data_IF_074461524075
#
_entry.id   IF_074461524075
#
_cell.length_a   1.000
_cell.length_b   1.000
_cell.length_c   1.000
_cell.angle_alpha   90.00
_cell.angle_beta   90.00
_cell.angle_gamma   90.00
#
_symmetry.space_group_name_H-M   'P 1'
#
loop_
_entity.id
_entity.type
_entity.pdbx_description
1 polymer ?
#
# COMPACT_ATOMS: atom_id res chain seq x y z
N UNK A 1 17.77 7.82 -23.70
CA UNK A 1 17.64 8.59 -24.68
C UNK A 1 16.40 10.41 -23.42
N UNK A 2 17.04 11.46 -23.44
CA UNK A 2 15.73 12.01 -23.12
C UNK A 2 14.29 12.07 -23.18
N UNK A 3 14.05 12.04 -24.29
CA UNK A 3 12.48 11.94 -24.45
C UNK A 3 11.83 10.79 -24.01
N UNK A 4 12.66 9.14 -23.72
CA UNK A 4 11.97 7.89 -23.37
C UNK A 4 11.78 8.51 -21.68
N UNK A 5 13.03 9.10 -20.94
CA UNK A 5 12.83 9.16 -19.61
C UNK A 5 11.76 10.22 -19.76
N UNK A 6 11.78 11.46 -20.39
CA UNK A 6 10.47 12.39 -20.00
C UNK A 6 8.94 11.87 -20.20
N UNK A 7 9.01 10.45 -21.05
CA UNK A 7 7.70 9.88 -21.14
C UNK A 7 8.01 9.00 -20.08
N UNK A 8 8.62 8.44 -19.69
CA UNK A 8 8.70 7.51 -18.48
C UNK A 8 7.80 8.22 -16.86
N UNK A 9 8.50 9.63 -16.71
CA UNK A 9 8.52 10.40 -16.02
C UNK A 9 6.63 10.51 -16.10
N UNK A 10 6.64 11.29 -17.38
CA UNK A 10 4.67 11.39 -17.30
C UNK A 10 4.22 10.11 -17.18
N UNK A 11 4.28 9.49 -17.53
CA UNK A 11 3.51 8.03 -17.08
C UNK A 11 3.32 8.03 -15.72
N UNK A 12 4.56 8.05 -15.10
CA UNK A 12 4.66 7.76 -13.42
C UNK A 12 3.62 9.19 -12.62
N UNK A 13 3.59 10.19 -13.48
CA UNK A 13 3.43 11.53 -12.87
C UNK A 13 1.39 11.57 -13.07
N UNK A 14 1.44 11.01 -13.88
CA UNK A 14 -0.17 10.81 -14.96
C UNK A 14 -1.51 9.55 -14.09
N UNK A 15 -0.20 8.26 -14.09
CA UNK A 15 -0.87 7.14 -13.59
C UNK A 15 0.35 6.03 -12.56
N UNK A 16 0.08 5.94 -11.26
CA UNK A 16 0.72 5.00 -10.81
C UNK A 16 -0.45 3.30 -10.81
N UNK A 17 0.38 2.81 -11.76
CA UNK A 17 -0.05 1.33 -11.96
C UNK A 17 0.30 0.55 -11.26
N UNK A 18 -0.41 -0.34 -10.86
CA UNK A 18 0.14 -1.93 -10.16
C UNK A 18 1.36 -2.54 -10.20
N UNK A 19 1.96 -2.59 -10.98
CA UNK A 19 2.89 -3.41 -11.45
C UNK A 19 4.03 -2.44 -10.93
N UNK A 20 3.82 -0.47 -10.78
CA UNK A 20 5.16 0.23 -9.82
C UNK A 20 4.74 -0.41 -8.13
N UNK A 21 3.47 -0.25 -7.98
CA UNK A 21 2.58 -1.03 -6.63
C UNK A 21 3.44 -1.91 -5.92
N UNK A 22 3.19 -2.84 -7.15
CA UNK A 22 3.66 -3.97 -6.90
C UNK A 22 5.48 -4.42 -6.35
N UNK A 23 5.82 -3.44 -7.70
CA UNK A 23 7.55 -3.59 -6.91
C UNK A 23 7.79 -2.56 -5.95
N UNK A 24 7.56 -1.75 -5.64
CA UNK A 24 7.73 -0.61 -4.36
C UNK A 24 7.31 -1.61 -3.05
N UNK A 25 6.25 -1.85 -3.13
CA UNK A 25 5.72 -3.28 -1.80
C UNK A 25 6.61 -4.17 -2.04
N UNK A 26 6.98 -5.13 -2.72
CA UNK A 26 7.77 -6.26 -2.37
C UNK A 26 9.43 -6.07 -2.52
N UNK A 27 9.72 -4.73 -2.98
CA UNK A 27 10.91 -3.98 -2.62
C UNK A 27 11.01 -3.59 -1.00
N UNK A 28 10.24 -3.73 0.02
CA UNK A 28 9.88 -3.56 1.52
C UNK A 28 10.56 -5.11 2.03
N UNK A 29 11.61 -4.83 2.82
CA UNK A 29 12.16 -5.97 3.95
C UNK A 29 10.73 -7.53 4.35
N UNK A 30 11.38 -8.18 3.66
CA UNK A 30 10.16 -9.11 4.22
C UNK A 30 9.20 -9.52 3.64
N UNK A 31 8.83 -8.67 2.66
CA UNK A 31 6.91 -8.48 2.22
C UNK A 31 7.26 -9.87 1.18
N UNK A 32 6.20 -10.31 1.35
CA UNK A 32 5.43 -10.97 0.33
C UNK A 32 4.60 -10.89 -0.65
N UNK A 33 4.11 -11.79 -1.54
CA UNK A 33 2.37 -11.50 -1.89
C UNK A 33 1.93 -13.09 -2.53
N UNK A 34 0.76 -12.71 -2.46
CA UNK A 34 -0.04 -13.93 -2.88
C UNK A 34 -2.04 -13.94 -2.92
N UNK A 35 -2.58 -14.72 -2.60
CA UNK A 35 -3.71 -14.57 -2.70
C UNK A 35 -4.73 -15.63 -2.00
N UNK A 36 -4.58 -15.02 -0.46
CA UNK A 36 -5.04 -16.03 0.61
C UNK A 36 -6.28 -15.84 0.23
N UNK A 37 -7.21 -14.53 0.14
CA UNK A 37 -8.96 -14.30 -0.12
C UNK A 37 -9.15 -14.45 -1.20
N UNK A 38 -8.70 -15.63 -2.58
CA UNK A 38 -9.01 -16.15 -3.78
C UNK A 38 -8.04 -15.12 -4.92
N UNK A 39 -8.45 -15.51 -5.91
CA UNK A 39 -7.33 -14.67 -7.56
C UNK A 39 -8.21 -13.40 -7.37
N UNK A 40 -9.39 -12.86 -6.78
CA UNK A 40 -9.47 -11.57 -7.28
C UNK A 40 -8.94 -10.25 -6.19
N UNK A 41 -7.90 -11.23 -5.10
CA UNK A 41 -7.32 -10.07 -4.75
C UNK A 41 -5.87 -10.23 -4.27
N UNK A 42 -4.91 -9.43 -4.73
CA UNK A 42 -3.38 -9.33 -4.99
C UNK A 42 -2.85 -8.92 -3.28
N UNK A 43 -2.53 -9.38 -2.41
CA UNK A 43 -1.81 -9.22 -0.61
C UNK A 43 -0.52 -8.93 -1.01
N UNK A 44 -0.06 -8.45 -0.03
CA UNK A 44 1.02 -8.04 0.59
C UNK A 44 1.09 -8.30 1.82
N UNK A 45 2.36 -9.13 2.08
CA UNK A 45 1.89 -9.49 3.85
C UNK A 45 3.67 -9.10 4.09
N UNK A 46 3.98 -8.43 5.65
CA UNK A 46 4.98 -9.04 6.09
C UNK A 46 5.36 -9.96 7.50
N UNK A 47 5.78 -11.02 7.48
CA UNK A 47 5.37 -11.66 8.79
C UNK A 47 4.66 -12.42 8.98
N UNK A 48 3.45 -12.40 7.57
CA UNK A 48 2.22 -13.36 8.00
C UNK A 48 0.90 -12.14 8.09
N UNK A 49 1.69 -10.97 8.18
CA UNK A 49 0.63 -9.57 8.03
C UNK A 49 0.34 -8.51 7.44
N UNK A 50 -0.83 -8.73 6.71
CA UNK A 50 -1.31 -7.79 5.41
C UNK A 50 -0.73 -6.49 5.49
N UNK A 51 -0.46 -5.58 4.68
CA UNK A 51 0.11 -4.29 4.64
C UNK A 51 -0.90 -3.75 3.69
N UNK A 52 -0.88 -4.55 2.53
CA UNK A 52 -1.67 -3.79 1.35
C UNK A 52 -2.67 -5.28 0.77
N UNK A 53 -3.59 -4.46 -0.37
CA UNK A 53 -4.62 -5.28 -0.57
C UNK A 53 -4.95 -4.48 -2.46
N UNK A 54 -5.06 -5.42 -3.18
CA UNK A 54 -5.50 -4.62 -4.29
C UNK A 54 -6.93 -5.83 -4.94
N UNK A 55 -7.80 -5.40 -5.14
CA UNK A 55 -8.51 -6.25 -6.05
C UNK A 55 -8.25 -6.09 -7.70
N UNK A 56 -8.01 -7.02 -8.42
CA UNK A 56 -7.98 -7.13 -9.37
C UNK A 56 -8.52 -6.67 -10.33
N UNK A 57 -10.32 -6.67 -10.36
CA UNK A 57 -11.20 -6.23 -10.43
C UNK A 57 -11.23 -4.40 -10.67
N UNK A 58 -10.45 -4.01 -9.32
CA UNK A 58 -10.24 -2.67 -9.40
C UNK A 58 -9.07 -2.08 -9.00
N UNK A 59 -8.29 -2.20 -9.80
CA UNK A 59 -6.39 -2.03 -9.84
C UNK A 59 -6.17 -0.48 -9.67
N UNK A 60 -7.31 0.69 -9.91
CA UNK A 60 -6.97 1.82 -9.34
C UNK A 60 -6.95 1.75 -7.91
N UNK A 61 -7.19 0.92 -7.15
CA UNK A 61 -8.06 0.89 -5.46
C UNK A 61 -7.07 0.21 -5.02
N UNK A 62 -6.01 0.85 -3.91
CA UNK A 62 -5.41 0.24 -2.89
C UNK A 62 -5.63 0.50 -1.60
N UNK A 63 -5.83 -0.74 -0.63
CA UNK A 63 -6.05 -1.19 0.66
C UNK A 63 -5.11 -0.77 1.39
N UNK A 64 -5.13 -0.14 2.15
CA UNK A 64 -3.71 0.43 2.98
C UNK A 64 -4.38 0.34 4.76
N UNK A 65 -3.38 -0.11 5.68
CA UNK A 65 -3.60 0.12 7.13
C UNK A 65 -2.94 1.39 7.06
N UNK A 66 -3.56 2.26 8.33
CA UNK A 66 -3.52 3.42 9.09
C UNK A 66 -3.46 3.67 10.40
N UNK A 67 -2.55 4.90 10.70
CA UNK A 67 -3.11 4.94 12.23
C UNK A 67 -4.53 5.37 12.08
N UNK A 68 -5.32 5.21 13.24
CA UNK A 68 -6.78 5.64 12.99
C UNK A 68 -6.71 7.50 13.23
N UNK A 69 -5.88 7.76 13.89
CA UNK A 69 -6.32 9.77 13.50
C UNK A 69 -5.73 10.35 12.28
N UNK A 70 -5.08 9.66 11.55
CA UNK A 70 -4.57 9.90 10.20
C UNK A 70 -5.52 9.65 9.34
N UNK A 71 -5.71 8.13 9.46
CA UNK A 71 -7.18 7.94 8.60
C UNK A 71 -8.22 8.83 8.11
N UNK A 72 -8.39 9.58 9.55
CA UNK A 72 -9.56 10.37 9.52
C UNK A 72 -9.51 11.48 8.79
N UNK A 73 -7.87 12.24 9.12
CA UNK A 73 -8.06 13.38 8.37
C UNK A 73 -7.72 13.17 6.83
N UNK A 74 -7.20 12.35 6.42
CA UNK A 74 -6.57 12.11 4.94
C UNK A 74 -8.11 11.63 4.34
N UNK A 75 -9.00 10.85 4.91
CA UNK A 75 -10.51 10.54 4.36
C UNK A 75 -11.39 12.20 4.08
N UNK A 76 -10.68 13.41 4.97
CA UNK A 76 -11.45 14.45 5.19
C UNK A 76 -10.72 15.39 4.41
N UNK A 77 -9.40 15.52 3.62
CA UNK A 77 -8.46 16.01 2.94
C UNK A 77 -8.78 15.43 1.40
N UNK A 78 -8.67 14.39 1.39
CA UNK A 78 -8.69 13.69 0.10
C UNK A 78 -9.86 12.77 -0.14
N UNK A 79 -10.33 13.01 -1.47
CA UNK A 79 -11.57 12.48 -2.12
C UNK A 79 -11.35 11.45 -2.32
N UNK A 80 -10.28 11.19 -2.73
CA UNK A 80 -9.92 9.83 -3.31
C UNK A 80 -9.49 8.90 -1.75
N UNK A 81 -9.89 8.97 -1.25
CA UNK A 81 -9.46 8.24 0.16
C UNK A 81 -10.48 8.34 1.07
N UNK A 82 -10.97 6.71 1.38
CA UNK A 82 -12.04 6.38 1.82
C UNK A 82 -11.85 5.23 2.87
N UNK A 83 -12.40 5.19 3.70
CA UNK A 83 -12.87 3.90 4.55
C UNK A 83 -12.44 2.61 3.81
N UNK A 84 -12.21 1.62 4.28
CA UNK A 84 -12.15 0.13 3.03
C UNK A 84 -12.92 -0.43 3.63
N UNK A 85 -13.71 -0.84 2.59
CA UNK A 85 -15.41 -1.83 2.25
C UNK A 85 -15.61 -2.84 3.21
N UNK A 86 -14.63 -3.64 2.86
CA UNK A 86 -14.63 -5.31 3.50
C UNK A 86 -13.08 -5.19 4.57
N UNK A 87 -13.33 -4.33 5.24
CA UNK A 87 -11.68 -4.20 6.41
C UNK A 87 -12.49 -3.12 7.55
N UNK A 88 -11.72 -3.42 8.48
CA UNK A 88 -12.06 -2.34 9.36
C UNK A 88 -11.52 -0.82 9.19
N UNK A 89 -12.55 -0.13 8.94
CA UNK A 89 -12.68 1.52 8.65
C UNK A 89 -12.01 2.05 9.33
N UNK A 90 -11.43 1.64 11.06
CA UNK A 90 -10.40 2.81 12.30
C UNK A 90 -9.52 2.52 11.13
N UNK A 91 -8.93 1.47 11.06
CA UNK A 91 -7.41 1.10 10.48
C UNK A 91 -7.15 0.85 9.12
N UNK A 92 -8.29 1.09 7.91
CA UNK A 92 -7.91 0.52 6.95
C UNK A 92 -8.67 1.30 5.91
N UNK A 93 -7.70 2.18 5.28
CA UNK A 93 -8.30 3.12 3.99
C UNK A 93 -8.15 2.41 2.60
N UNK A 94 -8.89 2.99 1.81
CA UNK A 94 -9.31 2.32 0.34
C UNK A 94 -8.63 3.90 0.03
N UNK A 95 -7.50 3.75 -0.91
CA UNK A 95 -6.97 4.95 -1.78
C UNK A 95 -6.85 4.94 -2.96
N UNK A 96 -7.22 5.80 -3.70
CA UNK A 96 -7.56 5.74 -5.67
C UNK A 96 -6.40 6.34 -6.11
N UNK A 97 -5.64 5.49 -6.81
CA UNK A 97 -4.16 5.67 -7.73
C UNK A 97 -4.72 6.79 -8.89
N UNK A 98 -5.48 6.69 -9.13
CA UNK A 98 -6.39 7.85 -10.22
C UNK A 98 -6.83 9.25 -9.77
N UNK A 99 -6.48 9.63 -8.43
CA UNK A 99 -7.55 10.58 -7.87
C UNK A 99 -6.48 11.86 -8.00
N UNK A 100 -6.90 12.78 -6.78
CA UNK A 100 -6.12 13.84 -6.45
C UNK A 100 -4.92 13.93 -5.74
N UNK A 101 -4.41 12.54 -5.58
CA UNK A 101 -3.29 12.14 -4.79
C UNK A 101 -2.32 12.03 -5.55
N UNK A 102 -0.92 12.38 -5.46
CA UNK A 102 -0.41 12.55 -6.01
C UNK A 102 0.57 10.84 -5.69
N UNK A 103 1.64 10.94 -6.77
CA UNK A 103 2.56 9.26 -6.71
C UNK A 103 3.21 9.39 -5.60
N UNK A 104 3.98 10.65 -5.01
CA UNK A 104 4.83 10.29 -3.43
C UNK A 104 3.90 10.37 -2.55
N UNK A 105 2.88 10.90 -2.36
CA UNK A 105 1.79 10.37 -1.38
C UNK A 105 1.48 9.39 -1.34
N UNK A 106 0.89 8.54 -2.42
CA UNK A 106 1.05 7.44 -2.44
C UNK A 106 2.06 6.33 -1.90
N UNK A 107 3.26 6.42 -2.26
CA UNK A 107 4.06 5.86 -2.00
C UNK A 107 4.46 6.06 -0.24
N UNK A 108 4.13 7.29 0.76
CA UNK A 108 4.06 7.78 1.86
C UNK A 108 3.47 6.78 2.35
N UNK A 109 1.85 6.29 1.48
CA UNK A 109 0.97 5.81 2.85
C UNK A 109 1.24 4.30 2.71
N UNK A 110 1.99 3.97 1.33
CA UNK A 110 2.37 2.03 1.72
C UNK A 110 3.52 2.31 2.57
N UNK A 111 4.54 2.89 2.73
CA UNK A 111 5.67 3.01 3.36
C UNK A 111 4.91 3.41 5.38
N UNK A 112 3.98 4.29 4.96
CA UNK A 112 3.39 4.33 6.73
C UNK A 112 2.35 3.00 6.71
N UNK A 113 1.57 2.27 5.94
CA UNK A 113 0.98 1.34 5.94
C UNK A 113 2.10 0.25 6.66
N UNK A 114 3.19 -0.14 5.80
CA UNK A 114 3.87 -0.63 6.61
C UNK A 114 4.90 -0.79 7.86
N UNK A 115 5.21 0.33 8.28
CA UNK A 115 5.40 1.35 9.42
C UNK A 115 4.80 0.43 10.76
N UNK A 116 3.15 0.85 10.21
CA UNK A 116 1.95 0.33 11.17
C UNK A 116 1.90 -1.03 11.40
N UNK A 117 1.99 -1.77 10.62
CA UNK A 117 1.83 -3.17 10.88
C UNK A 117 3.08 -4.17 11.37
N UNK A 118 4.15 -3.18 11.04
CA UNK A 118 5.48 -3.45 12.11
C UNK A 118 5.94 -3.09 13.51
N UNK A 119 4.86 -1.70 13.73
CA UNK A 119 4.99 -1.71 14.77
C UNK A 119 4.42 -2.35 15.68
N UNK A 120 2.75 -3.27 15.44
CA UNK A 120 2.01 -3.40 16.17
C UNK A 120 2.82 -5.16 16.31
N UNK A 121 3.45 -5.58 15.74
CA UNK A 121 4.33 -7.15 15.51
C UNK A 121 4.54 -7.40 17.50
N UNK A 122 4.74 -8.65 17.88
CA UNK A 122 4.47 -8.85 19.27
C UNK A 122 6.11 -8.92 19.18
N UNK A 123 6.85 -8.80 20.54
CA UNK A 123 8.70 -9.19 20.41
C UNK A 123 8.91 -9.89 19.65
N UNK A 124 8.50 -11.39 19.99
CA UNK A 124 8.59 -12.65 19.29
C UNK A 124 8.67 -12.12 18.07
N UNK A 125 7.40 -11.77 17.23
CA UNK A 125 7.60 -11.74 15.95
C UNK A 125 8.40 -10.20 15.59
N UNK A 126 8.75 -9.42 16.03
CA UNK A 126 9.82 -8.36 15.55
C UNK A 126 10.84 -8.47 15.73
N UNK A 127 11.49 -9.74 16.85
CA UNK A 127 12.88 -10.31 17.08
C UNK A 127 12.69 -11.07 15.75
N UNK A 128 12.31 -11.83 15.51
CA UNK A 128 11.99 -12.75 13.36
C UNK A 128 12.25 -11.91 12.70
N UNK A 129 11.32 -10.67 12.85
CA UNK A 129 11.64 -9.90 11.49
C UNK A 129 12.79 -9.51 11.36
N UNK A 130 13.50 -8.85 12.67
CA UNK A 130 15.00 -8.18 12.25
C UNK A 130 16.28 -9.27 12.22
N UNK A 131 15.86 -10.12 12.02
CA UNK A 131 17.06 -11.58 11.50
C UNK A 131 16.72 -11.92 10.52
N UNK A 132 15.85 -11.30 9.63
CA UNK A 132 15.32 -11.47 8.00
C UNK A 132 16.48 -10.46 7.68
N UNK A 133 17.33 -11.15 6.23
CA UNK A 133 18.44 -10.14 5.38
C UNK A 133 17.83 -9.03 4.90
N UNK A 134 18.55 -7.80 4.70
CA UNK A 134 17.82 -7.02 4.37
C UNK A 134 17.74 -6.42 2.67
#
# INVERSE_FOLDING_TARGET
>A
SRGLGDVYKRQTYLYMDIETIRDYCLAKKGTTEGFPFGEDFLVFKVMGKMTACIKLECPDLITLKCDPDYALELRDHYPGVEGAYHFNKKYWNQVSLKGDIDDKMILHLIDHSYEEVIKKFTRKLKQEYNELPD
#
